data_IF_028954168891
#
_entry.id   IF_028954168891
#
_cell.length_a   1.000
_cell.length_b   1.000
_cell.length_c   1.000
_cell.angle_alpha   90.00
_cell.angle_beta   90.00
_cell.angle_gamma   90.00
#
_symmetry.space_group_name_H-M   'P 1'
#
loop_
_entity.id
_entity.type
_entity.pdbx_description
1 polymer ?
#
# COMPACT_ATOMS: atom_id res chain seq x y z
N UNK A 1 52.89 -33.21 -0.96
CA UNK A 1 51.50 -32.74 -0.94
C UNK A 1 50.67 -31.72 -1.16
N UNK A 2 50.26 -31.65 -2.67
CA UNK A 2 49.52 -31.74 -3.08
C UNK A 2 48.37 -30.37 -3.04
N UNK A 3 47.91 -30.06 -4.16
CA UNK A 3 46.82 -29.42 -4.55
C UNK A 3 45.61 -29.58 -4.57
N UNK A 4 44.78 -29.00 -3.65
CA UNK A 4 43.01 -28.67 -4.52
C UNK A 4 41.84 -28.08 -3.68
N UNK A 5 41.54 -27.37 -4.68
CA UNK A 5 39.87 -27.18 -4.21
C UNK A 5 39.41 -25.90 -3.36
N UNK A 6 39.48 -24.55 -3.72
CA UNK A 6 38.17 -24.16 -3.46
C UNK A 6 37.47 -24.27 -4.18
N UNK A 7 35.98 -24.72 -3.93
CA UNK A 7 34.98 -24.90 -4.26
C UNK A 7 33.81 -25.68 -2.92
N UNK A 8 32.41 -25.53 -2.67
CA UNK A 8 31.39 -25.89 -2.17
C UNK A 8 31.28 -25.80 -0.85
N UNK A 9 30.64 -24.03 -0.61
CA UNK A 9 29.89 -24.54 0.33
C UNK A 9 28.41 -23.02 -0.10
N UNK A 10 28.39 -22.89 -1.67
CA UNK A 10 27.18 -22.75 -2.17
C UNK A 10 26.00 -23.88 -1.89
N UNK A 11 25.34 -24.64 -1.06
CA UNK A 11 24.19 -25.03 -1.10
C UNK A 11 23.66 -25.33 0.64
N UNK A 12 23.17 -24.51 1.19
CA UNK A 12 22.17 -24.93 2.52
C UNK A 12 21.54 -24.61 3.32
N UNK A 13 20.91 -23.52 2.63
CA UNK A 13 19.34 -22.96 3.39
C UNK A 13 18.03 -23.12 2.65
N UNK A 14 17.14 -23.80 3.25
CA UNK A 14 16.29 -24.76 2.39
C UNK A 14 14.68 -23.48 2.33
N UNK A 15 14.77 -23.79 1.00
CA UNK A 15 13.98 -23.32 0.52
C UNK A 15 12.48 -23.22 1.57
N UNK A 16 12.22 -24.43 2.64
CA UNK A 16 11.32 -24.46 3.02
C UNK A 16 11.06 -23.40 4.36
N UNK A 17 11.40 -22.46 4.75
CA UNK A 17 10.89 -21.38 5.46
C UNK A 17 10.41 -20.15 4.70
N UNK A 18 10.55 -19.91 3.77
CA UNK A 18 9.64 -19.33 2.26
C UNK A 18 8.50 -20.20 2.26
N UNK A 19 7.94 -20.62 2.07
CA UNK A 19 6.63 -21.53 2.37
C UNK A 19 5.93 -21.51 3.60
N UNK A 20 6.62 -21.46 5.08
CA UNK A 20 5.97 -21.46 6.32
C UNK A 20 5.31 -20.27 6.45
N UNK A 21 6.04 -19.02 6.41
CA UNK A 21 5.43 -17.64 6.30
C UNK A 21 4.11 -17.68 5.83
N UNK A 22 4.41 -18.04 4.32
CA UNK A 22 3.14 -17.69 3.69
C UNK A 22 2.05 -18.21 3.50
N UNK A 23 2.46 -20.05 3.74
CA UNK A 23 1.32 -20.92 3.98
C UNK A 23 0.62 -20.41 5.64
N UNK A 24 1.42 -19.94 6.39
CA UNK A 24 0.84 -19.53 7.71
C UNK A 24 -0.05 -18.13 7.50
N UNK A 25 0.04 -17.17 7.00
CA UNK A 25 -1.20 -16.47 6.57
C UNK A 25 -2.04 -16.16 5.67
N UNK A 26 -1.95 -17.28 4.58
CA UNK A 26 -2.28 -17.80 3.52
C UNK A 26 -3.74 -18.71 4.08
N UNK A 27 -3.21 -19.45 5.25
CA UNK A 27 -3.64 -20.56 6.04
C UNK A 27 -4.89 -19.76 6.89
N UNK A 28 -4.55 -18.81 7.31
CA UNK A 28 -4.83 -17.59 8.68
C UNK A 28 -6.82 -17.19 7.81
N UNK A 29 -6.09 -16.84 6.47
CA UNK A 29 -6.95 -15.91 5.70
C UNK A 29 -7.87 -16.89 5.01
N UNK A 30 -7.37 -18.17 4.28
CA UNK A 30 -8.10 -19.27 4.41
C UNK A 30 -8.95 -20.04 4.93
N UNK A 31 -8.62 -19.87 6.79
CA UNK A 31 -9.65 -20.08 7.69
C UNK A 31 -10.83 -19.52 7.81
N UNK A 32 -10.84 -18.53 6.99
CA UNK A 32 -12.37 -17.73 7.05
C UNK A 32 -12.86 -17.77 5.76
N UNK A 33 -14.40 -18.57 6.28
CA UNK A 33 -15.10 -18.50 5.43
C UNK A 33 -15.71 -18.24 4.87
N UNK A 34 -16.06 -18.13 3.51
CA UNK A 34 -16.91 -17.50 2.39
C UNK A 34 -17.72 -15.95 3.27
N UNK A 35 -18.55 -16.58 3.92
CA UNK A 35 -19.28 -15.53 4.78
C UNK A 35 -18.84 -14.74 5.60
N UNK A 36 -17.74 -15.25 6.43
CA UNK A 36 -16.86 -13.85 7.25
C UNK A 36 -16.07 -13.23 6.07
N UNK A 37 -15.73 -13.28 4.85
CA UNK A 37 -14.77 -12.62 3.92
C UNK A 37 -15.71 -11.67 2.90
N UNK A 38 -17.10 -11.94 3.55
CA UNK A 38 -18.16 -11.04 3.31
C UNK A 38 -19.22 -10.14 3.72
N UNK A 39 -18.59 -10.61 4.61
CA UNK A 39 -19.17 -10.17 6.00
C UNK A 39 -19.02 -8.27 6.35
N UNK A 40 -19.98 -7.76 6.35
CA UNK A 40 -19.40 -6.17 7.28
C UNK A 40 -18.37 -5.76 7.83
N UNK A 41 -17.52 -5.08 7.69
CA UNK A 41 -16.44 -5.15 9.04
C UNK A 41 -16.73 -4.28 10.68
N UNK A 42 -17.15 -5.08 11.46
CA UNK A 42 -17.49 -4.13 13.08
C UNK A 42 -17.15 -2.85 13.20
N UNK A 43 -15.70 -2.80 12.12
CA UNK A 43 -14.92 -1.40 12.14
C UNK A 43 -14.07 -0.98 10.91
N UNK A 44 -13.80 0.24 11.18
CA UNK A 44 -12.44 0.53 9.96
C UNK A 44 -11.16 0.32 10.81
N UNK A 45 -10.43 -0.48 10.60
CA UNK A 45 -8.82 -1.02 11.28
C UNK A 45 -7.91 -0.36 10.46
N UNK A 46 -7.69 0.14 9.26
CA UNK A 46 -6.65 0.95 8.55
C UNK A 46 -7.67 1.43 7.12
N UNK A 47 -6.64 2.45 6.49
CA UNK A 47 -7.08 3.18 5.34
C UNK A 47 -5.56 3.77 5.03
N UNK A 48 -5.04 3.54 3.38
CA UNK A 48 -4.39 4.10 3.13
C UNK A 48 -4.69 5.70 2.38
N UNK A 49 -4.10 6.68 3.36
CA UNK A 49 -4.23 8.09 2.66
C UNK A 49 -3.19 8.25 1.17
N UNK A 50 -4.10 8.48 0.49
CA UNK A 50 -2.92 8.70 -1.36
C UNK A 50 -3.13 10.34 -1.62
N UNK A 51 -1.98 10.58 -1.25
CA UNK A 51 -1.01 11.82 -1.53
C UNK A 51 -0.41 11.92 -2.86
N UNK A 52 -0.10 11.60 -3.14
CA UNK A 52 0.93 11.60 -4.70
C UNK A 52 0.89 10.09 -5.57
N UNK A 53 0.82 10.09 -6.73
CA UNK A 53 0.88 9.08 -7.68
C UNK A 53 1.94 9.10 -8.22
N UNK A 54 3.14 9.37 -8.60
CA UNK A 54 4.21 9.19 -8.95
C UNK A 54 5.24 8.78 -7.79
N UNK A 55 6.27 8.18 -8.33
CA UNK A 55 7.39 7.35 -7.13
C UNK A 55 9.02 7.31 -7.68
N UNK A 56 9.89 7.75 -7.15
CA UNK A 56 11.23 7.34 -7.48
C UNK A 56 11.87 6.37 -7.65
N UNK A 57 11.61 5.30 -7.01
CA UNK A 57 12.15 3.90 -6.80
C UNK A 57 11.40 3.00 -7.98
N UNK A 58 9.99 3.39 -8.65
CA UNK A 58 9.33 2.57 -9.53
C UNK A 58 10.07 0.80 -9.40
N UNK A 59 9.33 0.67 -8.69
CA UNK A 59 8.97 -0.90 -8.55
C UNK A 59 7.77 -1.53 -10.11
N UNK A 60 8.56 -2.61 -9.66
CA UNK A 60 8.03 -3.83 -11.38
C UNK A 60 6.65 -4.18 -10.42
N UNK A 61 5.69 -4.07 -11.58
CA UNK A 61 4.37 -4.30 -11.08
C UNK A 61 3.67 -3.81 -10.10
N UNK A 62 3.85 -2.36 -9.46
CA UNK A 62 3.26 -1.55 -8.52
C UNK A 62 2.03 -1.81 -8.71
N UNK A 63 1.25 -2.17 -7.77
CA UNK A 63 -0.04 -1.96 -7.38
C UNK A 63 -1.48 -0.49 -7.31
N UNK A 64 -0.58 0.81 -7.01
CA UNK A 64 -0.49 1.96 -7.17
C UNK A 64 -0.08 2.47 -8.82
N UNK A 65 0.68 1.69 -9.54
CA UNK A 65 1.24 2.11 -10.91
C UNK A 65 2.45 3.43 -11.11
N UNK A 66 2.63 3.49 -9.55
CA UNK A 66 3.50 4.62 -9.68
C UNK A 66 5.11 4.46 -10.51
N UNK A 67 4.97 3.26 -11.03
CA UNK A 67 6.18 3.26 -11.89
C UNK A 67 5.89 3.78 -13.36
N UNK A 68 4.78 3.79 -13.66
CA UNK A 68 3.79 4.49 -14.63
C UNK A 68 3.47 5.93 -14.96
N UNK A 69 3.25 6.49 -13.69
CA UNK A 69 2.01 7.37 -13.00
C UNK A 69 3.05 8.54 -13.51
N UNK A 70 2.49 9.63 -14.16
CA UNK A 70 3.33 10.56 -14.44
C UNK A 70 3.39 11.72 -13.06
N UNK A 71 3.88 12.65 -12.29
CA UNK A 71 4.57 13.56 -11.95
C UNK A 71 3.03 14.03 -11.40
N UNK A 72 1.95 14.02 -10.41
CA UNK A 72 1.16 14.49 -9.83
C UNK A 72 1.01 14.38 -8.01
N UNK A 73 0.70 15.73 -7.38
CA UNK A 73 0.20 15.48 -6.38
C UNK A 73 -1.05 16.10 -5.81
N UNK A 74 -1.72 15.19 -4.81
CA UNK A 74 -3.27 15.27 -4.52
C UNK A 74 -2.90 16.85 -3.57
N UNK A 75 -3.62 17.28 -3.67
CA UNK A 75 -4.08 19.16 -3.44
C UNK A 75 -4.21 19.32 -1.42
N UNK A 76 -3.07 19.47 -0.77
CA UNK A 76 -2.97 19.53 0.64
C UNK A 76 -4.84 19.97 0.90
N UNK A 77 -5.08 21.09 0.53
CA UNK A 77 -6.48 21.14 0.48
C UNK A 77 -7.95 20.14 0.40
N UNK A 78 -8.13 19.46 -0.78
CA UNK A 78 -8.47 18.26 -0.80
C UNK A 78 -7.70 17.05 0.32
N UNK A 79 -7.10 16.90 0.48
CA UNK A 79 -6.76 16.18 1.95
C UNK A 79 -6.95 16.19 3.11
N UNK A 80 -7.24 18.11 3.37
CA UNK A 80 -7.34 18.28 4.67
C UNK A 80 -9.33 17.91 4.79
N UNK A 81 -9.51 17.97 3.43
CA UNK A 81 -11.47 18.37 3.54
C UNK A 81 -11.80 17.06 3.84
N UNK A 82 -11.12 15.66 3.00
CA UNK A 82 -11.33 14.42 3.20
C UNK A 82 -11.28 13.65 4.64
N UNK A 83 -9.88 14.06 5.00
CA UNK A 83 -9.63 14.45 6.63
C UNK A 83 -10.59 14.36 7.70
N UNK A 84 -11.00 15.60 7.62
CA UNK A 84 -11.83 16.46 8.28
C UNK A 84 -13.75 15.56 8.49
N UNK A 85 -14.27 15.05 6.80
CA UNK A 85 -14.76 14.67 6.70
C UNK A 85 -14.92 12.94 6.99
N UNK A 86 -13.44 12.09 6.61
CA UNK A 86 -13.48 10.90 7.31
C UNK A 86 -13.64 11.02 8.86
N UNK A 87 -13.10 11.95 9.76
CA UNK A 87 -13.32 12.19 10.92
C UNK A 87 -15.07 11.94 11.36
N UNK A 88 -15.55 13.24 11.07
CA UNK A 88 -16.86 13.00 11.40
C UNK A 88 -17.64 11.60 10.66
N UNK A 89 -17.31 11.15 10.11
CA UNK A 89 -18.05 9.37 9.33
C UNK A 89 -17.05 8.84 10.65
N UNK A 90 -16.54 8.47 10.62
CA UNK A 90 -15.85 7.35 12.01
C UNK A 90 -16.19 7.86 13.58
N UNK A 91 -16.90 8.85 13.75
CA UNK A 91 -17.00 9.71 14.87
C UNK A 91 -15.81 9.69 15.74
N UNK A 92 -14.64 9.95 15.13
CA UNK A 92 -13.45 10.09 16.27
C UNK A 92 -12.07 9.15 15.21
N UNK A 93 -11.71 8.42 16.07
CA UNK A 93 -10.29 7.72 15.80
C UNK A 93 -10.41 6.61 15.75
N UNK A 94 -9.84 5.69 14.77
CA UNK A 94 -9.68 4.35 14.24
C UNK A 94 -8.14 3.82 14.71
N UNK A 95 -7.89 2.33 14.40
CA UNK A 95 -6.88 1.94 14.58
C UNK A 95 -5.35 2.50 14.05
N UNK A 96 -5.11 2.52 12.83
CA UNK A 96 -4.31 2.98 12.17
C UNK A 96 -4.61 3.73 10.82
N UNK A 97 -3.57 5.36 10.32
CA UNK A 97 -3.63 5.33 9.07
C UNK A 97 -2.36 5.29 8.34
N UNK A 98 -2.16 5.01 6.91
CA UNK A 98 -1.17 5.15 6.37
C UNK A 98 -1.51 6.21 4.99
N UNK A 99 -0.33 7.60 5.61
CA UNK A 99 0.13 8.10 4.70
C UNK A 99 0.89 8.00 3.70
N UNK A 100 0.51 7.54 2.65
CA UNK A 100 0.84 7.09 1.45
C UNK A 100 1.08 7.64 -0.34
N UNK A 101 0.97 7.01 -1.09
CA UNK A 101 0.99 7.23 -2.34
C UNK A 101 1.85 6.58 -3.44
N UNK A 102 2.72 6.97 -4.64
CA UNK A 102 3.82 6.20 -4.95
C UNK A 102 5.06 6.78 -3.56
N UNK A 103 5.70 7.86 -3.88
CA UNK A 103 6.53 7.76 -2.50
C UNK A 103 6.41 9.19 -1.38
N UNK A 104 5.67 9.10 -0.68
CA UNK A 104 5.37 10.69 0.22
C UNK A 104 6.07 11.75 0.04
N UNK A 105 7.37 10.99 0.53
CA UNK A 105 9.14 11.94 0.73
C UNK A 105 9.26 12.96 -0.93
N UNK A 106 8.33 13.33 -1.84
CA UNK A 106 8.81 13.62 -2.46
C UNK A 106 7.23 15.00 -2.57
N UNK A 107 6.56 14.91 -1.61
CA UNK A 107 5.23 15.82 -1.77
C UNK A 107 5.52 16.86 -1.33
N UNK A 108 5.75 18.05 -1.63
CA UNK A 108 5.79 19.46 -1.34
C UNK A 108 5.50 19.82 0.07
N UNK A 109 4.45 19.78 -0.25
CA UNK A 109 3.15 20.04 1.59
C UNK A 109 3.43 18.50 2.21
N UNK A 110 4.07 17.74 2.38
CA UNK A 110 4.03 16.22 3.38
C UNK A 110 3.96 16.68 4.85
N UNK A 111 4.68 17.95 5.28
CA UNK A 111 4.67 18.32 6.69
C UNK A 111 3.04 18.49 6.97
N UNK A 112 2.55 19.72 6.51
CA UNK A 112 1.29 20.17 6.62
C UNK A 112 -0.10 19.16 6.75
N UNK A 113 0.53 17.85 5.50
CA UNK A 113 -0.75 16.81 5.76
C UNK A 113 -0.54 15.84 7.08
N UNK A 114 1.02 15.68 6.99
CA UNK A 114 1.01 14.81 8.64
C UNK A 114 0.62 15.59 9.70
N UNK A 115 0.61 16.95 9.86
CA UNK A 115 -0.28 17.66 10.63
C UNK A 115 -1.44 17.60 10.62
N UNK A 116 -2.35 17.86 9.37
CA UNK A 116 -3.65 17.76 9.58
C UNK A 116 -4.02 16.46 9.90
N UNK A 117 -3.33 15.40 8.89
CA UNK A 117 -3.66 13.93 9.29
C UNK A 117 -4.02 13.51 10.97
N UNK A 118 -3.07 14.46 11.71
CA UNK A 118 -3.00 14.27 13.20
C UNK A 118 -3.89 14.77 13.47
N UNK A 119 -4.49 16.43 13.72
CA UNK A 119 -5.36 16.96 13.99
C UNK A 119 -6.93 16.35 13.53
N UNK A 120 -6.76 15.33 12.69
CA UNK A 120 -8.01 15.07 12.41
C UNK A 120 -8.18 13.40 13.18
N UNK A 121 -7.19 13.13 13.48
CA UNK A 121 -7.07 11.70 14.06
C UNK A 121 -6.10 11.87 15.60
N UNK A 122 -6.45 12.34 16.64
CA UNK A 122 -5.36 12.34 17.60
C UNK A 122 -5.10 11.52 18.11
N UNK A 123 -5.77 10.14 18.34
CA UNK A 123 -5.01 8.80 18.72
C UNK A 123 -5.06 7.35 18.04
N UNK A 124 -5.24 7.94 16.93
CA UNK A 124 -4.77 7.07 15.39
C UNK A 124 -3.57 6.96 15.53
N UNK A 125 -2.98 5.65 15.33
CA UNK A 125 -1.57 5.32 15.20
C UNK A 125 -1.57 6.03 13.57
N UNK A 126 -0.83 6.94 13.22
CA UNK A 126 0.02 7.58 11.54
C UNK A 126 1.14 6.94 11.57
N UNK A 127 0.95 6.19 9.95
CA UNK A 127 2.30 5.73 9.21
C UNK A 127 2.62 6.71 8.00
N UNK A 128 3.69 6.87 7.81
CA UNK A 128 4.45 7.51 7.11
C UNK A 128 5.16 6.49 5.78
N UNK A 129 4.45 5.92 5.21
CA UNK A 129 4.85 4.88 4.32
C UNK A 129 5.97 5.14 3.37
N UNK A 130 7.45 4.70 3.34
CA UNK A 130 8.33 5.43 2.49
C UNK A 130 9.28 3.94 2.16
N UNK A 131 10.06 4.87 1.10
CA UNK A 131 10.93 3.39 -0.04
C UNK A 131 12.39 4.28 0.78
N UNK A 132 12.44 4.73 1.74
CA UNK A 132 14.00 5.67 2.10
C UNK A 132 14.73 6.30 1.14
N UNK A 133 14.50 6.11 0.24
CA UNK A 133 15.35 7.14 -0.61
C UNK A 133 16.01 8.42 -0.30
N UNK A 134 14.88 9.59 0.34
CA UNK A 134 15.04 10.44 0.48
C UNK A 134 15.35 10.93 1.85
N UNK A 135 14.59 10.06 2.77
CA UNK A 135 14.48 9.54 4.33
C UNK A 135 15.94 10.57 5.16
N UNK A 136 17.04 10.33 4.83
CA UNK A 136 18.13 11.11 5.11
C UNK A 136 18.11 12.23 5.02
N UNK A 137 17.69 12.66 3.76
CA UNK A 137 17.39 13.79 2.88
C UNK A 137 16.72 15.12 3.69
N UNK A 138 15.51 14.41 4.71
CA UNK A 138 14.98 15.28 5.25
C UNK A 138 15.33 16.44 6.10
N UNK A 139 15.15 17.59 6.52
CA UNK A 139 15.47 18.88 7.42
C UNK A 139 15.05 18.26 8.66
N UNK A 140 15.39 18.98 9.34
CA UNK A 140 14.95 19.07 10.79
C UNK A 140 13.47 19.18 11.36
N UNK A 141 12.95 20.47 10.98
CA UNK A 141 11.36 20.59 10.26
C UNK A 141 10.95 19.22 9.98
N UNK A 142 10.86 18.75 8.99
CA UNK A 142 10.57 16.88 9.11
C UNK A 142 10.83 16.38 10.17
N UNK A 143 11.55 16.29 10.88
CA UNK A 143 12.26 15.33 12.16
C UNK A 143 10.85 15.79 13.03
N UNK A 144 11.48 16.85 13.55
CA UNK A 144 10.43 17.79 14.25
C UNK A 144 8.79 17.39 14.38
N UNK A 145 8.66 17.59 13.07
CA UNK A 145 7.10 17.61 12.78
C UNK A 145 6.71 16.02 13.59
N UNK A 146 7.77 15.03 12.62
CA UNK A 146 6.86 13.60 12.83
C UNK A 146 7.25 13.27 14.44
N UNK A 147 8.19 13.99 15.29
CA UNK A 147 7.80 13.38 16.69
C UNK A 147 7.02 14.59 17.37
N UNK A 148 6.46 15.74 16.96
CA UNK A 148 5.27 16.24 17.77
C UNK A 148 4.28 15.86 17.37
N UNK A 149 3.68 15.00 16.01
CA UNK A 149 2.46 14.50 15.77
C UNK A 149 2.90 13.38 15.32
N UNK A 150 3.81 12.58 16.41
CA UNK A 150 4.13 11.09 16.89
C UNK A 150 3.73 10.28 15.75
N UNK A 151 4.59 11.01 14.76
CA UNK A 151 4.10 9.86 13.07
C UNK A 151 5.43 8.67 13.47
N UNK A 152 4.70 7.46 13.21
CA UNK A 152 5.59 6.47 12.64
C UNK A 152 6.04 6.63 11.20
N UNK A 153 7.54 6.33 11.08
CA UNK A 153 8.05 6.08 9.55
C UNK A 153 8.15 4.40 9.41
N UNK A 154 6.87 4.33 8.79
CA UNK A 154 7.14 2.83 8.32
C UNK A 154 7.91 2.37 6.79
N UNK A 155 9.44 2.57 7.30
CA UNK A 155 10.30 2.02 6.04
C UNK A 155 9.77 0.69 5.29
N UNK A 156 9.80 0.64 4.43
CA UNK A 156 10.13 -0.84 3.46
C UNK A 156 11.52 -1.08 3.17
N UNK A 157 12.08 -1.63 3.40
CA UNK A 157 13.51 -2.21 3.04
C UNK A 157 13.48 -2.87 2.10
N UNK A 158 13.95 -2.37 0.60
CA UNK A 158 14.19 -2.79 -0.73
C UNK A 158 15.34 -3.43 -1.00
N UNK A 159 15.73 -4.38 -1.38
CA UNK A 159 17.00 -5.50 -1.28
C UNK A 159 17.97 -4.20 -2.57
N UNK A 160 18.06 -2.83 -2.22
CA UNK A 160 18.95 -1.63 -2.91
C UNK A 160 19.69 -1.30 -1.66
N UNK A 161 20.72 -0.48 -2.47
CA UNK A 161 21.64 -0.06 -1.42
C UNK A 161 21.65 1.18 -1.14
N UNK A 162 20.65 1.38 0.47
CA UNK A 162 20.61 1.64 1.52
C UNK A 162 20.96 2.02 2.79
N UNK A 163 21.64 3.27 3.03
CA UNK A 163 21.57 2.50 4.90
C UNK A 163 20.31 2.85 5.76
N UNK A 164 20.16 1.69 6.08
CA UNK A 164 18.81 1.30 6.66
C UNK A 164 18.99 1.47 8.29
N UNK A 165 20.39 1.73 8.85
CA UNK A 165 20.86 1.60 9.81
C UNK A 165 21.03 2.81 10.14
N UNK A 166 21.39 3.63 9.34
CA UNK A 166 21.75 5.25 9.55
C UNK A 166 20.57 5.85 9.82
N UNK A 167 19.18 5.41 8.58
CA UNK A 167 17.82 5.98 8.60
C UNK A 167 17.41 5.71 10.24
N UNK A 168 17.50 4.06 10.63
CA UNK A 168 17.10 4.12 11.59
C UNK A 168 17.23 4.86 13.08
N UNK A 169 18.66 5.22 13.68
CA UNK A 169 19.79 5.96 14.02
C UNK A 169 19.27 6.97 13.65
N UNK A 170 19.07 7.81 12.93
CA UNK A 170 18.60 9.27 12.42
C UNK A 170 17.75 9.62 13.48
N UNK A 171 16.71 8.36 12.57
CA UNK A 171 15.06 8.33 13.51
C UNK A 171 15.29 8.58 15.09
N UNK A 172 15.83 7.42 15.87
CA UNK A 172 15.81 7.60 17.02
C UNK A 172 16.78 8.80 17.64
N UNK A 173 17.48 9.73 17.14
CA UNK A 173 18.52 10.49 17.81
C UNK A 173 17.18 11.78 17.31
N UNK A 174 16.04 11.54 16.60
CA UNK A 174 15.08 12.81 16.42
C UNK A 174 14.40 12.60 17.28
N UNK A 175 14.39 11.33 18.15
CA UNK A 175 12.94 10.61 19.00
C UNK A 175 12.05 10.24 18.17
N UNK A 176 12.45 9.95 17.07
CA UNK A 176 10.54 9.82 16.14
C UNK A 176 10.70 8.05 15.88
N UNK A 177 9.57 7.12 15.97
CA UNK A 177 9.33 6.22 15.84
C UNK A 177 9.97 5.44 14.75
N UNK A 178 10.49 4.48 14.58
CA UNK A 178 11.11 3.53 13.23
C UNK A 178 10.89 2.38 13.14
N UNK A 179 9.81 2.05 12.15
CA UNK A 179 9.61 0.39 12.12
C UNK A 179 10.07 0.55 10.64
N UNK A 180 10.46 -1.12 9.77
CA UNK A 180 10.31 -1.80 9.06
C UNK A 180 9.19 -2.63 8.55
N UNK A 181 8.19 -1.66 7.68
CA UNK A 181 7.07 -1.85 7.35
C UNK A 181 7.07 -3.18 6.52
N UNK A 182 5.83 -3.94 6.84
CA UNK A 182 5.58 -5.45 6.44
C UNK A 182 6.80 -6.45 6.48
N UNK A 183 7.11 -6.51 7.82
CA UNK A 183 7.88 -7.52 8.51
C UNK A 183 9.61 -7.28 7.42
N UNK A 184 9.45 -6.55 6.87
CA UNK A 184 10.89 -6.36 6.04
C UNK A 184 12.25 -6.06 6.89
N UNK A 185 11.78 -6.06 8.02
CA UNK A 185 13.44 -6.19 9.09
C UNK A 185 13.98 -7.11 8.50
N UNK A 186 13.39 -8.67 8.79
CA UNK A 186 14.07 -9.73 8.89
C UNK A 186 14.70 -10.19 7.53
N UNK A 187 13.87 -9.67 6.21
CA UNK A 187 14.00 -9.83 4.50
C UNK A 187 13.56 -8.98 3.76
N UNK A 188 14.64 -8.35 3.01
CA UNK A 188 14.10 -7.75 2.15
C UNK A 188 13.47 -7.91 1.14
N UNK A 189 12.26 -6.45 0.78
CA UNK A 189 10.65 -7.14 -0.04
C UNK A 189 11.39 -7.84 -1.24
N UNK A 190 10.32 -8.77 -0.94
CA UNK A 190 9.94 -9.35 -2.57
C UNK A 190 9.11 -8.60 -3.14
N UNK A 191 8.71 -9.21 -4.38
CA UNK A 191 7.84 -8.70 -5.25
C UNK A 191 6.53 -9.50 -5.43
N UNK A 192 5.30 -9.07 -5.78
CA UNK A 192 4.12 -10.15 -6.29
C UNK A 192 3.65 -9.09 -7.66
N UNK A 193 2.98 -10.40 -8.22
CA UNK A 193 2.34 -9.50 -9.85
C UNK A 193 0.92 -9.96 -9.55
N UNK A 194 0.41 -8.72 -9.71
CA UNK A 194 -0.96 -8.44 -9.36
C UNK A 194 -1.65 -8.89 -10.91
N UNK A 195 -1.96 -9.64 -11.57
CA UNK A 195 -2.22 -10.00 -12.75
C UNK A 195 -3.94 -9.48 -12.62
N UNK A 196 -3.56 -8.79 -14.13
CA UNK A 196 -4.65 -8.02 -14.42
C UNK A 196 -5.54 -8.80 -15.88
N UNK A 197 -6.63 -9.04 -15.74
CA UNK A 197 -7.44 -9.28 -17.17
C UNK A 197 -8.02 -7.99 -17.93
N UNK A 198 -7.41 -7.57 -19.05
CA UNK A 198 -7.46 -5.85 -19.73
C UNK A 198 -9.00 -6.56 -19.90
N UNK A 199 -9.56 -7.49 -20.40
CA UNK A 199 -11.04 -7.40 -21.47
C UNK A 199 -12.24 -7.54 -20.09
N UNK A 200 -11.77 -7.69 -18.77
CA UNK A 200 -12.52 -7.48 -17.43
C UNK A 200 -13.43 -8.64 -17.39
N UNK A 201 -12.82 -10.34 -18.24
CA UNK A 201 -13.77 -11.18 -18.10
C UNK A 201 -14.00 -12.03 -16.47
N UNK A 202 -13.19 -11.96 -15.74
CA UNK A 202 -13.35 -12.25 -14.36
C UNK A 202 -14.17 -12.41 -13.86
N UNK A 203 -15.21 -13.34 -12.80
CA UNK A 203 -16.12 -12.89 -12.07
C UNK A 203 -15.93 -12.01 -10.73
N UNK A 204 -16.52 -10.95 -10.52
CA UNK A 204 -16.22 -9.86 -9.87
C UNK A 204 -16.18 -10.60 -7.64
N UNK A 205 -17.22 -11.52 -7.78
CA UNK A 205 -17.40 -11.94 -6.33
C UNK A 205 -16.27 -12.74 -6.37
N UNK A 206 -16.30 -13.48 -7.12
CA UNK A 206 -14.70 -15.03 -6.84
C UNK A 206 -13.73 -14.22 -7.07
N UNK A 207 -13.35 -12.96 -7.46
CA UNK A 207 -11.93 -12.75 -7.88
C UNK A 207 -11.70 -11.33 -6.41
N UNK A 208 -12.80 -10.65 -5.65
CA UNK A 208 -12.80 -10.33 -4.29
C UNK A 208 -12.60 -11.47 -3.36
N UNK A 209 -13.58 -12.73 -3.15
CA UNK A 209 -13.15 -13.57 -2.05
C UNK A 209 -11.72 -14.31 -2.32
N UNK A 210 -10.90 -14.23 -3.07
CA UNK A 210 -10.19 -14.93 -3.33
C UNK A 210 -8.99 -14.05 -3.38
N UNK A 211 -9.24 -12.52 -3.37
CA UNK A 211 -8.29 -11.14 -2.92
C UNK A 211 -7.87 -12.17 -1.94
N UNK A 212 -6.22 -12.47 -1.23
CA UNK A 212 -5.53 -11.91 0.04
C UNK A 212 -5.28 -10.50 0.02
N UNK A 213 -5.85 -10.28 1.36
CA UNK A 213 -5.03 -8.97 1.77
C UNK A 213 -5.23 -7.49 1.09
N UNK A 214 -5.65 -7.41 0.27
CA UNK A 214 -6.23 -6.32 -0.91
C UNK A 214 -7.18 -5.14 -0.36
N UNK A 215 -8.40 -6.41 0.24
CA UNK A 215 -9.71 -5.96 0.72
C UNK A 215 -9.46 -5.31 1.86
N UNK A 216 -8.03 -5.30 2.69
CA UNK A 216 -7.46 -4.92 3.71
C UNK A 216 -7.29 -3.55 4.18
N UNK A 217 -6.75 -3.05 2.76
CA UNK A 217 -6.67 -1.91 2.21
C UNK A 217 -7.07 -0.76 1.69
N UNK A 218 -8.05 -0.36 1.82
CA UNK A 218 -8.83 0.83 1.54
C UNK A 218 -8.43 2.15 1.07
N UNK A 219 -8.09 2.86 -0.03
CA UNK A 219 -7.50 3.67 -0.56
C UNK A 219 -8.31 4.98 -0.77
N UNK A 220 -8.30 6.17 0.52
CA UNK A 220 -8.99 7.03 0.32
C UNK A 220 -8.02 8.37 -0.32
N UNK A 221 -8.60 8.62 -1.63
CA UNK A 221 -8.40 9.89 -2.70
C UNK A 221 -9.55 10.83 -2.57
N UNK A 222 -9.23 11.99 -2.60
CA UNK A 222 -10.64 13.21 -3.28
C UNK A 222 -11.65 13.09 -3.31
N UNK A 223 -12.34 13.32 -2.66
CA UNK A 223 -13.70 12.49 -1.77
C UNK A 223 -14.05 11.17 -1.76
N UNK A 224 -13.35 10.46 -2.28
CA UNK A 224 -13.64 8.63 -2.54
C UNK A 224 -12.88 8.29 -1.77
N UNK A 225 -13.69 6.55 -1.47
CA UNK A 225 -12.81 5.78 -0.87
C UNK A 225 -12.97 4.30 -1.80
N UNK A 226 -12.42 3.86 -2.03
CA UNK A 226 -12.07 2.37 -2.55
C UNK A 226 -11.33 1.67 -2.03
N UNK A 227 -12.12 -0.04 -2.58
CA UNK A 227 -12.41 -1.24 -1.65
C UNK A 227 -10.59 -1.61 -1.92
N UNK A 228 -9.70 -1.44 -2.48
CA UNK A 228 -8.00 -1.13 -2.79
C UNK A 228 -7.47 -0.36 -3.38
N UNK A 229 -6.24 -0.22 -3.73
CA UNK A 229 -5.29 0.18 -4.35
C UNK A 229 -5.08 0.46 -6.35
N UNK A 230 -5.78 -0.68 -6.66
CA UNK A 230 -5.99 -1.18 -7.99
C UNK A 230 -6.54 -0.34 -8.71
N UNK A 231 -7.40 -0.13 -8.34
CA UNK A 231 -9.28 0.37 -9.31
C UNK A 231 -8.62 1.99 -9.53
N UNK A 232 -8.48 2.92 -8.07
CA UNK A 232 -8.34 3.98 -8.59
C UNK A 232 -6.86 4.89 -9.44
N UNK A 233 -6.24 3.72 -9.13
CA UNK A 233 -4.71 3.73 -9.98
C UNK A 233 -4.39 3.38 -11.60
N UNK A 234 -5.78 2.46 -12.05
CA UNK A 234 -5.82 2.06 -13.16
C UNK A 234 -5.69 2.70 -14.06
N UNK A 235 -6.07 4.15 -14.32
CA UNK A 235 -5.92 5.46 -14.97
C UNK A 235 -4.43 5.62 -15.37
N UNK A 236 -3.64 5.30 -14.60
CA UNK A 236 -1.86 5.51 -15.02
C UNK A 236 -1.69 3.99 -16.35
N UNK A 237 -2.21 3.22 -15.84
CA UNK A 237 -2.08 1.75 -16.85
C UNK A 237 -2.42 1.71 -17.95
N UNK A 238 -3.89 2.47 -18.10
CA UNK A 238 -4.62 2.62 -19.26
C UNK A 238 -4.06 4.06 -20.04
N UNK A 239 -3.47 4.86 -19.19
CA UNK A 239 -3.00 6.12 -20.26
C UNK A 239 -1.69 5.55 -20.57
N UNK A 240 -0.86 4.77 -20.22
CA UNK A 240 0.70 4.41 -20.47
C UNK A 240 0.44 3.24 -21.52
N UNK A 241 -0.51 2.41 -21.39
CA UNK A 241 -0.61 1.32 -22.68
C UNK A 241 -1.65 1.06 -23.33
N UNK A 242 -2.64 2.71 -23.65
CA UNK A 242 -3.55 2.57 -24.20
C UNK A 242 -4.97 1.77 -24.00
N UNK A 243 -5.09 1.44 -22.46
CA UNK A 243 -5.95 0.70 -22.45
C UNK A 243 -7.40 1.18 -22.65
N UNK A 244 -8.09 0.96 -21.92
CA UNK A 244 -9.60 1.54 -21.30
C UNK A 244 -10.48 0.28 -19.87
N UNK A 245 -9.55 -0.04 -18.95
CA UNK A 245 -10.23 -0.33 -17.82
C UNK A 245 -11.10 0.44 -16.96
N UNK A 246 -12.52 0.39 -16.86
CA UNK A 246 -12.97 1.70 -16.39
C UNK A 246 -13.47 1.21 -14.98
N UNK A 247 -13.84 2.18 -14.26
CA UNK A 247 -14.56 2.38 -12.97
C UNK A 247 -16.07 2.45 -13.22
N UNK A 248 -16.85 1.61 -12.57
CA UNK A 248 -18.10 2.07 -12.43
C UNK A 248 -18.89 1.90 -10.79
N UNK A 249 -19.97 2.94 -11.26
CA UNK A 249 -21.24 2.64 -9.93
C UNK A 249 -20.50 1.82 -8.90
N UNK A 250 -20.05 1.94 -7.58
CA UNK A 250 -19.72 0.92 -6.87
C UNK A 250 -18.73 0.30 -6.64
N UNK A 251 -17.57 0.91 -7.32
CA UNK A 251 -15.79 1.30 -7.32
C UNK A 251 -15.67 1.46 -5.95
N UNK A 252 -15.79 3.29 -5.81
CA UNK A 252 -15.81 4.22 -4.85
C UNK A 252 -17.03 4.29 -4.17
N UNK A 253 -16.83 4.77 -3.00
CA UNK A 253 -18.19 5.22 -2.00
C UNK A 253 -17.67 7.05 -1.78
N UNK A 254 -18.37 7.55 -2.64
CA UNK A 254 -18.32 9.47 -1.88
C UNK A 254 -18.51 9.08 -0.58
N UNK A 255 -17.14 10.07 0.31
CA UNK A 255 -17.30 10.15 1.41
C UNK A 255 -18.25 11.16 2.00
N UNK A 256 -18.51 12.04 1.29
CA UNK A 256 -19.30 13.43 1.38
C UNK A 256 -20.72 13.03 1.27
N UNK A 257 -21.47 11.63 0.56
CA UNK A 257 -22.86 11.34 0.44
C UNK A 257 -22.66 10.55 2.05
N UNK A 258 -21.94 10.05 2.73
CA UNK A 258 -22.09 9.00 3.69
C UNK A 258 -22.95 9.66 4.69
N UNK A 259 -23.66 9.07 5.35
CA UNK A 259 -24.73 9.36 6.53
C UNK A 259 -24.46 8.86 7.59
N UNK A 260 -23.93 6.79 7.31
CA UNK A 260 -24.00 6.55 8.61
C UNK A 260 -22.95 5.55 7.97
N UNK A 261 -21.95 5.35 9.41
CA UNK A 261 -20.40 4.59 9.03
C UNK A 261 -20.98 2.86 8.75
N UNK A 262 -22.00 2.66 8.72
CA UNK A 262 -22.34 1.54 8.67
C UNK A 262 -22.09 1.24 6.95
N UNK A 263 -22.45 2.28 6.11
CA UNK A 263 -22.50 2.47 4.67
C UNK A 263 -21.02 1.70 4.33
N UNK A 264 -20.26 3.12 5.16
CA UNK A 264 -18.81 2.63 4.66
C UNK A 264 -18.57 1.16 5.26
N UNK A 265 -18.46 0.81 6.25
CA UNK A 265 -18.68 -0.69 6.76
C UNK A 265 -18.72 -2.00 5.62
N UNK A 266 -20.08 -1.95 5.28
CA UNK A 266 -20.79 -2.65 4.26
C UNK A 266 -19.91 -2.59 2.91
N UNK A 267 -19.61 -1.49 2.51
CA UNK A 267 -18.96 -0.63 1.47
C UNK A 267 -17.46 -1.67 1.20
N UNK A 268 -16.93 -2.11 2.47
CA UNK A 268 -15.50 -2.33 2.16
C UNK A 268 -15.50 -3.72 2.21
N UNK A 269 -16.78 -4.49 2.87
CA UNK A 269 -16.96 -5.73 3.30
C UNK A 269 -17.37 -6.62 1.49
N UNK A 270 -17.96 -5.83 0.75
CA UNK A 270 -18.31 -6.25 -0.42
C UNK A 270 -17.80 -6.39 -2.22
N UNK A 271 -17.97 -7.44 -2.96
CA UNK A 271 -17.31 -7.08 -4.00
C UNK A 271 -17.70 -6.00 -4.92
N UNK A 272 -16.60 -5.65 -5.61
CA UNK A 272 -16.31 -3.93 -6.40
C UNK A 272 -16.84 -4.40 -8.29
N UNK A 273 -17.33 -3.59 -8.57
CA UNK A 273 -17.33 -3.99 -10.34
C UNK A 273 -15.97 -4.00 -10.78
N UNK A 274 -15.38 -3.03 -10.18
CA UNK A 274 -13.76 -3.74 -11.15
C UNK A 274 -13.02 -4.39 -10.69
N UNK A 275 -13.11 -5.91 -9.94
CA UNK A 275 -12.64 -6.93 -9.48
C UNK A 275 -12.62 -7.95 -10.45
N UNK A 276 -13.55 -7.40 -11.65
CA UNK A 276 -13.60 -8.24 -13.33
C UNK A 276 -12.03 -8.03 -13.65
N UNK A 277 -11.07 -7.23 -13.62
CA UNK A 277 -10.20 -6.98 -14.44
C UNK A 277 -9.13 -7.86 -13.72
N UNK A 278 -9.71 -8.26 -12.16
CA UNK A 278 -8.49 -8.79 -11.31
C UNK A 278 -8.07 -10.69 -12.13
N UNK A 279 -7.33 -10.92 -12.24
CA UNK A 279 -6.95 -12.12 -12.43
C UNK A 279 -6.15 -13.18 -11.54
N UNK A 280 -6.67 -13.33 -9.99
CA UNK A 280 -6.62 -13.99 -9.21
C UNK A 280 -5.77 -15.19 -9.31
N UNK A 281 -6.14 -16.04 -10.08
CA UNK A 281 -5.75 -17.07 -10.38
C UNK A 281 -4.46 -17.31 -11.20
N UNK A 282 -4.02 -16.17 -11.24
CA UNK A 282 -2.83 -15.96 -12.52
C UNK A 282 -1.58 -14.77 -11.34
N UNK A 283 -1.84 -14.32 -10.79
CA UNK A 283 -1.44 -13.87 -9.52
C UNK A 283 0.16 -14.50 -8.92
N UNK A 284 1.05 -13.99 -8.94
CA UNK A 284 2.47 -14.02 -8.35
C UNK A 284 2.96 -13.67 -7.58
N UNK A 285 3.53 -14.32 -6.39
CA UNK A 285 4.06 -14.02 -5.31
C UNK A 285 5.56 -14.34 -4.71
N UNK A 286 6.31 -13.35 -3.98
CA UNK A 286 7.82 -13.72 -3.67
C UNK A 286 8.88 -13.62 -4.41
N UNK A 287 8.27 -13.13 -6.06
CA UNK A 287 9.07 -12.79 -6.94
C UNK A 287 10.34 -11.59 -6.80
N UNK A 288 11.77 -12.31 -7.26
CA UNK A 288 12.98 -11.33 -6.76
C UNK A 288 12.23 -10.01 -6.80
N UNK A 289 12.50 -8.77 -6.54
CA UNK A 289 12.30 -7.44 -6.33
C UNK A 289 12.95 -6.98 -7.98
N UNK A 290 12.83 -6.19 -8.36
CA UNK A 290 13.27 -5.20 -10.05
C UNK A 290 12.53 -4.02 -9.95
N UNK A 291 13.64 -3.42 -10.63
CA UNK A 291 13.04 -1.84 -11.50
C UNK A 291 12.00 -2.50 -12.37
N UNK A 292 11.19 -1.57 -12.63
CA UNK A 292 9.66 -1.91 -13.37
C UNK A 292 10.62 -1.12 -15.01
N UNK A 293 10.82 -1.88 -15.91
CA UNK A 293 10.76 -1.41 -16.94
C UNK A 293 9.87 -0.62 -18.22
N UNK A 294 8.58 -0.86 -17.09
CA UNK A 294 7.34 0.03 -17.43
C UNK A 294 7.00 -0.72 -18.68
N UNK A 295 6.90 -2.13 -19.27
CA UNK A 295 6.74 -2.59 -19.70
C UNK A 295 5.08 -3.28 -19.42
N UNK A 296 3.84 -3.25 -20.47
CA UNK A 296 2.54 -3.74 -19.78
C UNK A 296 2.52 -5.45 -19.40
N UNK A 297 3.46 -6.39 -19.30
CA UNK A 297 3.45 -7.60 -19.06
C UNK A 297 4.31 -7.63 -17.21
N UNK A 298 4.24 -6.64 -17.02
CA UNK A 298 4.46 -6.65 -15.69
C UNK A 298 3.35 -6.35 -14.71
N UNK A 299 1.82 -6.31 -15.27
CA UNK A 299 0.76 -6.43 -14.68
C UNK A 299 -0.41 -7.45 -15.42
N UNK A 300 -0.10 -7.19 -16.28
CA UNK A 300 -0.74 -8.53 -17.40
C UNK A 300 -0.09 -9.72 -17.78
N UNK A 301 -0.47 -10.90 -18.23
CA UNK A 301 -0.25 -12.14 -18.42
C UNK A 301 1.08 -12.28 -19.45
#
# INVERSE_FOLDING_TARGET
MFRHKIRQFLNGFSWSHKLASKRIFRQAYLKKSVKQRLSPQNQLSYFVLNILDHCNLKCKGCDHFASVADERFVSADDIKKDLAQMSKILKGDFPRIGVMGGEPLLHPQLKEILISTRLSFPKTLIELLTNGILLLKQDEDFWRICREQNIIIANTRYPINLDYKAMKETAATHGVMFEYGRGTEKFPRYSYKKTLDIEGNQNPTKSFIECFGDNMYPLLMEGKLYGCTIAPNVRHFNKRFGTNMKLEDGDFLDIYSIEKVSELLNFIGNPKPFCRYCDISNRSYGNKWERSRQEMSEWVK
#
